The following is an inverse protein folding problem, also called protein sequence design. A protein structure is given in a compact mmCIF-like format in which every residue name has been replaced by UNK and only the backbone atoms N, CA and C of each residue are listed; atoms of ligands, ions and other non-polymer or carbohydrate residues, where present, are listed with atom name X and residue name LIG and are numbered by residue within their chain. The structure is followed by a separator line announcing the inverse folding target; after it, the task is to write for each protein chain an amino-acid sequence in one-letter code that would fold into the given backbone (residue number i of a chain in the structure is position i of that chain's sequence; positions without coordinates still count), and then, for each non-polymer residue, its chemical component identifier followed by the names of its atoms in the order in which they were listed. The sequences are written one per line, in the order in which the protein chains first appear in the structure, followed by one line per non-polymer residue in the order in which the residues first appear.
data_IF_684530011880
#
_entry.id   IF_684530011880
#
_cell.length_a   1.000
_cell.length_b   1.000
_cell.length_c   1.000
_cell.angle_alpha   90.00
_cell.angle_beta   90.00
_cell.angle_gamma   90.00
#
_symmetry.space_group_name_H-M   'P 1'
#
loop_
_entity.id
_entity.type
_entity.pdbx_description
1 polymer ?
#
# COMPACT_ATOMS: atom_id res chain seq x y z
N UNK A 1 27.28 -6.65 -3.10
CA UNK A 1 26.20 -6.77 -3.61
C UNK A 1 26.75 -6.06 -5.21
N UNK A 2 27.31 -5.01 -5.43
CA UNK A 2 27.41 -4.38 -6.47
C UNK A 2 27.99 -5.32 -7.19
N UNK A 3 29.66 -5.61 -6.92
CA UNK A 3 30.56 -6.68 -7.47
C UNK A 3 29.35 -7.82 -8.17
N UNK A 4 28.68 -8.02 -7.86
CA UNK A 4 28.32 -9.07 -7.95
C UNK A 4 27.48 -8.81 -9.20
N UNK A 5 26.23 -7.73 -8.81
CA UNK A 5 26.08 -7.11 -10.06
C UNK A 5 26.06 -6.79 -11.46
N UNK A 6 28.08 -6.46 -11.39
CA UNK A 6 28.83 -5.78 -12.62
C UNK A 6 28.71 -7.41 -13.00
N UNK A 7 29.49 -8.28 -12.85
CA UNK A 7 29.59 -9.37 -12.97
C UNK A 7 28.15 -10.51 -13.76
N UNK A 8 27.74 -9.89 -12.82
CA UNK A 8 25.81 -10.51 -14.04
C UNK A 8 25.50 -9.58 -15.05
N UNK A 9 26.09 -7.99 -15.00
CA UNK A 9 25.51 -7.46 -16.03
C UNK A 9 26.49 -7.97 -17.07
N UNK A 10 27.61 -7.98 -17.02
CA UNK A 10 28.62 -8.62 -17.70
C UNK A 10 28.59 -10.03 -18.40
N UNK A 11 28.14 -11.13 -17.62
CA UNK A 11 27.61 -12.18 -17.97
C UNK A 11 26.21 -11.83 -18.91
N UNK A 12 25.12 -11.22 -18.52
CA UNK A 12 24.04 -10.65 -19.37
C UNK A 12 24.67 -10.33 -20.94
N UNK A 13 25.02 -9.61 -20.73
CA UNK A 13 25.51 -8.59 -22.15
C UNK A 13 26.39 -9.50 -22.78
N UNK A 14 26.48 -10.91 -22.68
CA UNK A 14 27.33 -11.70 -22.98
C UNK A 14 26.55 -13.06 -23.70
N UNK A 15 25.12 -13.00 -23.15
CA UNK A 15 23.80 -13.92 -23.52
C UNK A 15 23.25 -13.55 -25.06
N UNK A 16 23.62 -12.36 -25.28
CA UNK A 16 23.18 -12.31 -26.87
C UNK A 16 24.03 -11.43 -27.52
N UNK A 17 24.24 -12.49 -28.86
CA UNK A 17 25.17 -11.83 -29.73
C UNK A 17 24.45 -12.59 -30.93
N UNK A 18 24.07 -10.74 -31.60
CA UNK A 18 23.74 -11.06 -33.13
C UNK A 18 24.40 -12.39 -34.40
N UNK A 19 23.88 -13.53 -34.70
CA UNK A 19 24.36 -14.56 -35.28
C UNK A 19 25.43 -15.47 -35.05
N UNK A 20 25.62 -15.41 -33.54
CA UNK A 20 26.98 -16.14 -32.82
C UNK A 20 26.26 -17.05 -31.61
N UNK A 21 25.73 -16.34 -30.97
CA UNK A 21 24.76 -16.99 -29.66
C UNK A 21 23.84 -16.03 -29.08
N UNK A 22 22.45 -16.68 -29.41
CA UNK A 22 21.50 -15.98 -29.18
C UNK A 22 20.29 -17.46 -28.52
N UNK A 23 20.89 -18.29 -27.30
CA UNK A 23 19.83 -19.30 -26.58
C UNK A 23 18.72 -18.45 -25.88
N UNK A 24 18.41 -17.17 -25.11
CA UNK A 24 17.64 -16.56 -24.81
C UNK A 24 16.49 -16.28 -26.04
N UNK A 25 16.52 -15.72 -26.82
CA UNK A 25 15.91 -16.07 -28.00
C UNK A 25 15.40 -17.09 -28.39
N UNK A 26 15.97 -17.92 -28.42
CA UNK A 26 15.83 -19.50 -29.40
C UNK A 26 14.55 -19.84 -28.37
N UNK A 27 15.40 -19.47 -27.30
CA UNK A 27 14.19 -20.43 -25.73
C UNK A 27 12.87 -19.17 -26.24
N UNK A 28 12.61 -18.07 -26.41
CA UNK A 28 11.24 -17.59 -26.37
C UNK A 28 10.59 -17.75 -28.01
N UNK A 29 11.47 -18.07 -28.87
CA UNK A 29 10.74 -18.15 -30.28
C UNK A 29 9.96 -19.53 -30.05
N UNK A 30 10.15 -20.61 -28.73
CA UNK A 30 9.29 -21.85 -29.00
C UNK A 30 8.25 -21.49 -28.09
N UNK A 31 7.84 -20.14 -27.86
CA UNK A 31 6.73 -20.10 -27.10
C UNK A 31 5.92 -18.93 -28.23
N UNK A 32 6.52 -18.39 -29.43
CA UNK A 32 5.70 -17.51 -30.12
C UNK A 32 6.81 -16.86 -31.36
N UNK A 33 6.43 -17.63 -32.60
CA UNK A 33 7.08 -16.96 -33.47
C UNK A 33 7.35 -16.09 -33.83
N UNK A 34 8.47 -15.56 -34.36
CA UNK A 34 9.03 -13.49 -34.51
C UNK A 34 8.61 -13.44 -36.10
N UNK A 35 7.71 -12.52 -36.18
CA UNK A 35 6.61 -12.04 -37.33
C UNK A 35 7.54 -11.28 -38.44
N UNK A 36 8.92 -10.48 -37.99
CA UNK A 36 9.87 -10.15 -38.38
C UNK A 36 11.20 -10.24 -37.93
N UNK A 37 12.44 -11.11 -38.99
CA UNK A 37 13.48 -11.26 -38.44
C UNK A 37 14.20 -9.91 -38.84
N UNK A 38 15.15 -9.22 -38.10
CA UNK A 38 16.23 -8.72 -38.41
C UNK A 38 17.49 -9.33 -38.84
N UNK A 39 17.71 -9.39 -40.15
CA UNK A 39 19.10 -9.54 -40.68
C UNK A 39 20.45 -9.47 -39.79
N UNK A 40 21.34 -10.22 -39.88
CA UNK A 40 22.28 -9.90 -38.85
C UNK A 40 23.19 -8.86 -38.76
N UNK A 41 23.31 -8.07 -40.13
CA UNK A 41 23.91 -6.94 -40.70
C UNK A 41 22.98 -5.69 -40.05
N UNK A 42 21.72 -5.60 -39.75
CA UNK A 42 21.05 -4.89 -39.47
C UNK A 42 20.86 -4.60 -37.52
N UNK A 43 21.13 -5.78 -37.35
CA UNK A 43 21.44 -5.71 -35.66
C UNK A 43 22.70 -5.48 -35.44
N UNK A 44 23.38 -5.55 -35.92
CA UNK A 44 25.21 -4.84 -35.82
C UNK A 44 24.89 -3.26 -35.82
N UNK A 45 24.36 -2.68 -37.35
CA UNK A 45 24.01 -1.62 -37.87
C UNK A 45 23.07 -0.56 -36.74
N UNK A 46 21.45 -1.43 -35.68
CA UNK A 46 21.27 -0.72 -34.74
C UNK A 46 21.91 -0.68 -33.28
N UNK A 47 22.38 -2.10 -33.21
CA UNK A 47 23.59 -1.85 -31.87
C UNK A 47 24.93 -0.48 -32.12
N UNK A 48 25.65 -0.90 -32.82
CA UNK A 48 26.22 0.68 -33.69
C UNK A 48 26.28 2.01 -33.25
N UNK A 49 24.80 2.49 -33.58
CA UNK A 49 24.01 3.29 -33.89
C UNK A 49 23.58 3.82 -32.37
N UNK A 50 23.12 3.00 -31.65
CA UNK A 50 22.46 2.73 -30.63
C UNK A 50 24.07 3.00 -29.56
N UNK A 51 24.84 2.36 -29.78
CA UNK A 51 25.78 2.53 -28.42
C UNK A 51 26.68 3.90 -29.39
N UNK A 52 26.57 4.17 -30.50
CA UNK A 52 26.95 5.90 -30.89
C UNK A 52 26.30 6.81 -30.33
N UNK A 53 25.09 6.78 -30.40
CA UNK A 53 24.13 8.14 -29.52
C UNK A 53 24.22 7.64 -27.98
N UNK A 54 24.51 6.84 -27.68
CA UNK A 54 24.73 6.38 -25.74
C UNK A 54 26.06 7.01 -25.56
N UNK A 55 27.48 6.95 -26.28
CA UNK A 55 28.19 7.78 -26.20
C UNK A 55 28.37 8.84 -26.53
N UNK A 56 27.87 9.51 -27.53
CA UNK A 56 27.67 10.96 -27.88
C UNK A 56 26.58 11.74 -26.41
N UNK A 57 25.53 11.09 -25.93
CA UNK A 57 24.72 11.63 -24.92
C UNK A 57 25.59 11.40 -23.54
N UNK A 58 26.55 10.53 -23.74
CA UNK A 58 27.74 10.55 -22.31
C UNK A 58 28.09 11.68 -22.43
N UNK A 59 29.14 11.98 -23.78
CA UNK A 59 30.10 12.62 -24.08
C UNK A 59 29.55 14.67 -23.66
N UNK A 60 28.10 14.63 -24.19
CA UNK A 60 27.44 16.03 -23.85
C UNK A 60 27.29 16.18 -22.46
N UNK A 61 26.39 15.24 -21.91
CA UNK A 61 26.45 15.54 -20.70
C UNK A 61 28.07 15.40 -19.78
N UNK A 62 28.69 14.72 -19.51
CA UNK A 62 30.27 15.12 -19.26
C UNK A 62 30.52 16.55 -19.65
N UNK A 63 30.53 16.90 -20.42
CA UNK A 63 30.59 18.01 -20.73
C UNK A 63 29.61 19.47 -20.31
N UNK A 64 28.62 19.17 -20.65
CA UNK A 64 27.64 20.03 -19.86
C UNK A 64 27.87 20.33 -18.43
N UNK A 65 27.72 19.33 -17.56
CA UNK A 65 27.98 19.14 -16.25
C UNK A 65 29.77 19.51 -15.57
N UNK A 66 31.01 19.34 -16.65
CA UNK A 66 32.21 20.06 -15.79
C UNK A 66 32.61 21.42 -15.90
N UNK A 67 31.69 21.90 -17.02
CA UNK A 67 31.45 23.35 -17.56
C UNK A 67 29.77 24.07 -16.44
N UNK A 68 29.38 23.65 -15.29
CA UNK A 68 28.59 24.00 -15.08
C UNK A 68 27.29 24.97 -15.89
N UNK A 69 26.77 23.77 -17.02
CA UNK A 69 26.05 24.08 -17.88
C UNK A 69 25.39 23.66 -18.01
N UNK A 70 24.09 25.09 -17.77
CA UNK A 70 22.54 24.28 -17.81
C UNK A 70 22.23 24.39 -18.90
N UNK A 71 22.01 23.10 -19.62
CA UNK A 71 21.55 22.86 -20.89
C UNK A 71 20.19 23.16 -21.12
N UNK A 72 19.21 23.31 -20.14
CA UNK A 72 17.87 23.70 -20.34
C UNK A 72 17.94 24.73 -19.76
N UNK A 73 17.70 25.85 -20.62
CA UNK A 73 17.48 27.33 -20.02
C UNK A 73 16.17 27.41 -19.73
N UNK A 74 15.24 27.69 -20.43
CA UNK A 74 14.17 27.55 -20.97
C UNK A 74 13.38 27.24 -19.23
N UNK A 75 12.44 28.21 -18.75
CA UNK A 75 12.14 27.86 -17.33
C UNK A 75 10.86 26.77 -17.17
N UNK A 76 10.46 27.20 -17.81
CA UNK A 76 9.23 26.10 -18.18
C UNK A 76 9.50 24.83 -18.65
N UNK A 77 10.35 24.20 -19.83
CA UNK A 77 10.40 23.21 -19.21
C UNK A 77 11.75 22.55 -18.29
N UNK A 78 12.55 23.18 -17.57
CA UNK A 78 12.91 23.00 -17.03
C UNK A 78 11.89 22.37 -15.26
N UNK A 79 10.80 23.45 -15.29
CA UNK A 79 9.75 23.02 -13.96
C UNK A 79 9.19 21.93 -14.60
N UNK A 80 8.85 21.42 -15.78
CA UNK A 80 7.84 20.17 -16.07
C UNK A 80 8.60 19.18 -15.80
N UNK A 81 10.32 18.90 -16.19
CA UNK A 81 11.11 17.39 -15.90
C UNK A 81 11.13 17.48 -14.17
N UNK A 82 11.56 19.06 -13.95
CA UNK A 82 11.76 18.81 -11.87
C UNK A 82 10.40 18.34 -11.66
N UNK A 83 9.47 18.40 -12.07
CA UNK A 83 7.72 18.04 -11.29
C UNK A 83 7.45 16.65 -12.29
N UNK A 84 8.83 16.02 -12.16
CA UNK A 84 8.28 14.62 -12.77
C UNK A 84 6.84 14.35 -13.76
N UNK A 85 7.06 15.23 -14.82
CA UNK A 85 5.59 15.71 -15.93
C UNK A 85 4.55 16.05 -14.94
N UNK A 86 4.15 16.28 -13.80
CA UNK A 86 3.01 16.55 -12.34
C UNK A 86 2.57 15.28 -12.66
N UNK A 87 3.26 14.06 -13.34
CA UNK A 87 2.32 12.83 -12.91
C UNK A 87 2.08 12.78 -11.16
N UNK A 88 3.13 13.13 -10.15
CA UNK A 88 3.03 12.43 -8.91
C UNK A 88 1.88 13.50 -8.45
N UNK A 89 1.56 14.96 -8.39
CA UNK A 89 0.68 16.10 -8.51
C UNK A 89 -0.58 15.41 -9.14
N UNK A 90 -0.86 15.00 -10.10
CA UNK A 90 -1.99 14.03 -10.38
C UNK A 90 -2.79 13.32 -9.88
N UNK A 91 -1.70 12.19 -9.76
CA UNK A 91 -1.93 10.80 -8.99
C UNK A 91 -2.58 11.50 -7.59
N UNK A 92 -2.01 12.20 -6.58
CA UNK A 92 -2.04 13.12 -5.71
C UNK A 92 -3.48 13.30 -5.86
N UNK A 93 -3.76 14.15 -6.59
CA UNK A 93 -4.83 14.98 -6.28
C UNK A 93 -6.10 13.86 -7.24
N UNK A 94 -5.75 13.10 -7.51
CA UNK A 94 -6.92 12.22 -8.41
C UNK A 94 -7.46 11.18 -7.37
N UNK A 95 -6.44 10.79 -6.87
CA UNK A 95 -6.62 9.61 -6.34
C UNK A 95 -6.27 9.07 -4.83
N UNK A 96 -5.09 9.40 -4.39
CA UNK A 96 -4.71 10.03 -2.75
C UNK A 96 -5.49 10.77 -1.94
N UNK A 97 -5.46 11.90 -2.32
CA UNK A 97 -6.54 13.01 -1.36
C UNK A 97 -7.95 12.64 -1.38
N UNK A 98 -8.51 12.01 -2.63
CA UNK A 98 -10.22 11.36 -2.41
C UNK A 98 -10.21 10.11 -1.70
N UNK A 99 -9.14 9.04 -1.67
CA UNK A 99 -8.93 8.21 -1.34
C UNK A 99 -8.74 8.44 0.40
N UNK A 100 -8.17 9.58 1.21
CA UNK A 100 -7.53 9.63 2.44
C UNK A 100 -8.67 10.44 2.81
N UNK A 101 -9.79 11.80 2.33
CA UNK A 101 -10.67 12.06 2.64
C UNK A 101 -11.87 11.12 2.71
N UNK A 102 -12.11 10.56 1.54
CA UNK A 102 -13.32 9.20 2.24
C UNK A 102 -12.88 8.28 3.11
N UNK A 103 -11.66 7.81 3.78
CA UNK A 103 -10.95 7.10 4.71
C UNK A 103 -11.72 7.79 5.81
N UNK A 104 -10.99 9.24 6.36
CA UNK A 104 -11.74 9.98 7.33
C UNK A 104 -13.26 10.34 7.80
N UNK A 105 -13.72 10.45 6.26
CA UNK A 105 -14.89 10.45 6.44
C UNK A 105 -15.70 9.46 6.99
N UNK A 106 -15.30 8.33 6.84
CA UNK A 106 -15.83 6.73 7.35
C UNK A 106 -15.38 6.88 8.68
N UNK A 107 -14.29 6.57 8.52
CA UNK A 107 -13.85 7.25 10.55
C UNK A 107 -14.68 7.93 11.75
N UNK A 108 -15.08 8.88 10.67
CA UNK A 108 -15.64 10.02 11.49
C UNK A 108 -17.14 9.90 11.97
N UNK A 109 -17.39 9.40 10.98
CA UNK A 109 -19.14 8.65 10.59
C UNK A 109 -19.92 7.73 10.45
N UNK A 110 -18.68 7.07 10.73
CA UNK A 110 -19.08 5.30 11.35
C UNK A 110 -18.82 5.18 12.33
N UNK A 111 -17.06 4.85 12.05
CA UNK A 111 -16.45 4.21 13.02
C UNK A 111 -15.97 4.58 14.39
N UNK A 112 -16.20 5.62 14.66
CA UNK A 112 -16.34 6.30 15.91
C UNK A 112 -17.92 6.49 16.72
N UNK A 113 -18.56 7.40 15.76
CA UNK A 113 -19.87 6.75 16.40
C UNK A 113 -20.66 5.63 16.88
N UNK A 114 -20.48 4.74 15.70
CA UNK A 114 -20.98 3.10 15.72
C UNK A 114 -20.18 2.32 16.56
N UNK A 115 -18.59 2.43 16.46
CA UNK A 115 -18.10 1.58 16.84
C UNK A 115 -17.65 1.93 18.20
N UNK A 116 -16.73 2.78 18.20
CA UNK A 116 -16.21 3.36 19.66
C UNK A 116 -17.33 3.85 21.06
N UNK A 117 -18.49 4.32 19.76
CA UNK A 117 -19.01 4.46 21.20
C UNK A 117 -19.82 3.60 21.83
N UNK A 118 -20.93 2.84 21.07
CA UNK A 118 -20.96 1.39 21.36
C UNK A 118 -20.27 1.01 22.51
N UNK A 119 -19.06 0.58 22.31
CA UNK A 119 -18.28 0.23 23.10
C UNK A 119 -18.52 0.77 24.53
N UNK A 120 -18.00 2.24 24.76
CA UNK A 120 -17.92 2.92 25.77
C UNK A 120 -19.24 2.93 26.43
N UNK A 121 -20.45 2.97 25.42
CA UNK A 121 -21.84 2.86 26.44
C UNK A 121 -21.75 1.29 27.04
N UNK A 122 -21.70 0.75 26.44
CA UNK A 122 -21.36 -1.08 27.12
C UNK A 122 -20.48 -1.15 28.21
N UNK A 123 -19.59 -0.67 28.45
CA UNK A 123 -18.55 -0.33 29.48
C UNK A 123 -18.92 0.56 30.42
N UNK A 124 -19.59 1.47 30.26
CA UNK A 124 -20.20 2.45 30.99
C UNK A 124 -21.26 1.79 31.46
N UNK A 125 -22.35 1.06 31.05
CA UNK A 125 -23.75 0.65 31.43
C UNK A 125 -23.27 -0.80 32.47
N UNK A 126 -22.27 -1.05 32.21
CA UNK A 126 -21.67 -2.68 32.86
C UNK A 126 -21.30 -1.82 34.34
N UNK A 127 -20.68 -1.15 34.44
CA UNK A 127 -19.92 -0.33 35.58
C UNK A 127 -21.10 0.36 36.79
N UNK A 128 -22.02 0.90 35.53
CA UNK A 128 -23.64 1.19 36.61
C UNK A 128 -24.22 0.44 36.51
N UNK A 129 -24.31 -0.86 36.56
CA UNK A 129 -25.11 -2.08 36.62
C UNK A 129 -24.83 -2.44 37.91
N UNK A 130 -23.31 -2.75 37.15
CA UNK A 130 -22.26 -3.47 38.97
C UNK A 130 -22.58 -2.15 40.20
N UNK A 131 -22.23 -1.25 40.06
CA UNK A 131 -22.45 -0.33 40.86
C UNK A 131 -24.05 -0.52 41.36
N UNK A 132 -24.66 -0.59 40.89
CA UNK A 132 -26.14 -0.77 41.45
C UNK A 132 -26.18 -1.51 42.16
N UNK A 133 -25.74 -3.11 41.86
CA UNK A 133 -26.01 -4.23 42.35
C UNK A 133 -24.88 -4.46 43.73
N UNK A 134 -23.91 -3.53 43.46
CA UNK A 134 -23.31 -3.45 44.89
C UNK A 134 -23.48 -2.81 45.53
N UNK A 135 -24.23 -2.00 45.46
CA UNK A 135 -25.07 -0.97 46.57
C UNK A 135 -26.27 -2.07 47.56
N UNK A 136 -26.98 -3.09 46.78
CA UNK A 136 -27.63 -3.77 46.89
C UNK A 136 -27.32 -4.38 48.46
N UNK A 137 -26.13 -5.12 48.35
CA UNK A 137 -24.96 -5.61 49.06
C UNK A 137 -25.15 -4.63 50.13
N UNK A 138 -25.50 -4.31 51.67
CA UNK A 138 -25.37 -3.96 52.80
C UNK A 138 -25.16 -4.24 53.82
N UNK A 139 -24.68 -5.28 53.77
CA UNK A 139 -23.76 -6.22 54.89
C UNK A 139 -24.85 -5.89 56.31
N UNK A 140 -25.98 -5.92 56.43
CA UNK A 140 -27.27 -5.84 57.10
C UNK A 140 -27.99 -7.53 56.91
N UNK A 141 -27.37 -8.46 58.45
CA UNK A 141 -28.48 -9.82 58.50
C UNK A 141 -29.57 -9.49 57.95
N UNK A 142 -30.30 -8.56 58.65
CA UNK A 142 -31.88 -8.29 58.30
C UNK A 142 -32.65 -8.50 56.89
N UNK A 143 -31.85 -7.58 56.25
CA UNK A 143 -31.91 -7.11 54.63
C UNK A 143 -32.08 -8.67 53.89
N UNK A 144 -31.05 -9.35 54.27
CA UNK A 144 -30.84 -10.92 53.42
C UNK A 144 -32.23 -11.85 53.78
N UNK A 145 -32.56 -11.72 56.06
CA UNK A 145 -33.17 -12.66 55.54
C UNK A 145 -34.94 -12.04 55.23
N UNK A 146 -34.96 -10.92 54.60
CA UNK A 146 -36.59 -10.64 54.03
C UNK A 146 -36.34 -10.56 52.82
N UNK A 147 -34.93 -10.64 52.25
CA UNK A 147 -34.40 -10.65 50.19
C UNK A 147 -35.06 -12.38 50.58
N UNK A 148 -34.65 -12.91 50.83
CA UNK A 148 -35.03 -14.62 50.87
C UNK A 148 -36.23 -14.97 51.09
N UNK A 149 -36.87 -14.48 52.29
CA UNK A 149 -38.28 -14.89 52.19
C UNK A 149 -38.94 -14.47 51.17
N UNK A 150 -38.72 -13.13 50.71
CA UNK A 150 -39.81 -12.64 49.56
C UNK A 150 -39.25 -13.33 48.10
N UNK A 151 -38.06 -14.07 48.25
CA UNK A 151 -37.71 -14.73 47.28
C UNK A 151 -38.54 -15.78 47.00
N UNK A 152 -38.55 -16.98 48.28
CA UNK A 152 -39.53 -17.82 48.65
C UNK A 152 -41.11 -17.79 47.92
N UNK A 153 -41.52 -16.74 48.26
CA UNK A 153 -43.06 -16.41 48.18
C UNK A 153 -43.18 -15.95 46.26
N UNK A 154 -41.85 -15.83 46.17
CA UNK A 154 -42.35 -14.98 44.22
C UNK A 154 -41.90 -16.92 43.71
N UNK A 155 -41.03 -17.61 44.05
CA UNK A 155 -40.95 -18.60 43.79
C UNK A 155 -42.13 -19.56 43.71
N UNK A 156 -42.70 -19.76 45.07
CA UNK A 156 -44.24 -20.46 45.37
C UNK A 156 -45.30 -20.18 44.12
N UNK A 157 -45.59 -18.46 43.89
CA UNK A 157 -46.32 -18.07 43.31
C UNK A 157 -46.20 -18.26 41.71
N UNK A 158 -44.89 -18.19 41.59
CA UNK A 158 -44.27 -18.25 39.53
C UNK A 158 -44.44 -19.99 39.34
N UNK A 159 -44.40 -20.78 40.41
CA UNK A 159 -44.47 -22.17 40.29
C UNK A 159 -46.00 -22.62 40.51
N UNK A 160 -46.75 -21.82 40.90
CA UNK A 160 -48.39 -21.97 41.27
C UNK A 160 -49.30 -21.56 39.39
N UNK A 161 -48.61 -20.66 39.11
CA UNK A 161 -48.73 -19.48 38.31
C UNK A 161 -48.85 -20.41 36.75
N UNK A 162 -47.61 -21.12 36.59
CA UNK A 162 -47.26 -22.04 35.72
C UNK A 162 -47.09 -23.73 35.27
N UNK A 163 -48.03 -23.90 36.40
CA UNK A 163 -48.65 -25.11 36.44
C UNK A 163 -50.18 -25.32 35.82
#
# INVERSE_FOLDING_TARGET
PVGILAVLSAIGGLLSIPGVWHPFTDWIEETGEPLVEATTGQDYLTSAISVALGILGIVLARGAFLRDRQLVTAPSAWRIFEHKLYFDELYDALFYRPGAALSNALRRRVEEPVIERSLDEIGSGTILASGGLARVQSGLLRTYALAIAFSVCVLIVVFVAVR
#
